data_IF_952794159375
#
_entry.id   IF_952794159375
#
_cell.length_a   1.000
_cell.length_b   1.000
_cell.length_c   1.000
_cell.angle_alpha   90.00
_cell.angle_beta   90.00
_cell.angle_gamma   90.00
#
_symmetry.space_group_name_H-M   'P 1'
#
loop_
_entity.id
_entity.type
_entity.pdbx_description
1 polymer ?
#
# COMPACT_ATOMS: atom_id res chain seq x y z
N UNK A 1 6.22 -22.54 0.72
CA UNK A 1 5.81 -22.65 1.86
C UNK A 1 4.33 -23.52 1.78
N UNK A 2 3.93 -24.11 2.84
CA UNK A 2 2.95 -24.69 2.39
C UNK A 2 1.51 -24.37 2.11
N UNK A 3 0.75 -25.09 1.13
CA UNK A 3 -0.31 -25.24 0.25
C UNK A 3 -1.79 -25.46 1.26
N UNK A 4 -2.24 -24.77 1.36
CA UNK A 4 -3.79 -25.05 2.38
C UNK A 4 -5.06 -25.34 1.93
N UNK A 5 -5.31 -26.57 2.21
CA UNK A 5 -6.57 -27.31 2.03
C UNK A 5 -7.79 -26.18 1.56
N UNK A 6 -8.67 -26.05 0.54
CA UNK A 6 -9.98 -25.53 0.51
C UNK A 6 -10.73 -26.21 0.64
N UNK A 7 -10.88 -27.46 0.64
CA UNK A 7 -11.88 -28.71 0.92
C UNK A 7 -13.44 -28.49 1.74
N UNK A 8 -12.72 -27.58 2.79
CA UNK A 8 -13.45 -27.27 4.00
C UNK A 8 -14.09 -25.65 4.08
N UNK A 9 -13.62 -25.14 3.32
CA UNK A 9 -13.72 -23.57 2.69
C UNK A 9 -14.44 -23.01 1.63
N UNK A 10 -15.30 -22.20 1.60
CA UNK A 10 -15.82 -21.74 0.41
C UNK A 10 -15.38 -20.36 -0.55
N UNK A 11 -14.00 -19.68 0.58
CA UNK A 11 -13.78 -18.25 0.22
C UNK A 11 -11.92 -18.55 0.88
N UNK A 12 -11.44 -17.91 0.41
CA UNK A 12 -9.93 -17.16 0.97
C UNK A 12 -9.42 -15.49 0.47
N UNK A 13 -8.96 -14.79 1.19
CA UNK A 13 -8.38 -13.43 1.26
C UNK A 13 -6.89 -13.40 1.51
N UNK A 14 -6.62 -13.28 0.36
CA UNK A 14 -4.93 -13.27 0.76
C UNK A 14 -4.56 -11.33 1.22
N UNK A 15 -3.78 -11.59 2.06
CA UNK A 15 -3.19 -9.61 2.36
C UNK A 15 -1.95 -9.73 2.29
N UNK A 16 -1.63 -8.55 1.70
CA UNK A 16 -0.37 -8.30 1.78
C UNK A 16 0.26 -6.68 2.26
N UNK A 17 0.42 -6.95 3.06
CA UNK A 17 1.18 -5.85 3.52
C UNK A 17 2.73 -5.37 3.30
N UNK A 18 3.05 -3.89 3.18
CA UNK A 18 4.06 -3.58 2.51
C UNK A 18 4.98 -2.32 3.30
N UNK A 19 5.98 -2.19 3.54
CA UNK A 19 6.45 -1.68 4.39
C UNK A 19 7.30 -0.52 3.14
N UNK A 20 8.51 -0.33 3.54
CA UNK A 20 9.27 0.44 2.54
C UNK A 20 9.54 0.14 1.20
N UNK A 21 8.98 1.02 0.39
CA UNK A 21 9.50 1.19 -1.12
C UNK A 21 9.91 2.07 -1.87
N UNK A 22 11.20 2.19 -2.34
CA UNK A 22 11.68 3.25 -2.97
C UNK A 22 10.82 3.34 -4.72
N UNK A 23 11.21 4.42 -5.44
CA UNK A 23 10.69 5.09 -6.37
C UNK A 23 10.51 4.05 -7.81
N UNK A 24 11.17 2.93 -7.46
CA UNK A 24 11.33 1.89 -8.94
C UNK A 24 10.71 0.77 -8.36
N UNK A 25 10.51 0.19 -6.54
CA UNK A 25 10.28 -0.74 -6.41
C UNK A 25 8.73 -1.26 -6.80
N UNK A 26 8.13 -2.46 -6.72
CA UNK A 26 6.68 -2.84 -6.49
C UNK A 26 7.29 -4.57 -5.86
N UNK A 27 5.71 -4.64 -4.88
CA UNK A 27 5.26 -5.94 -4.15
C UNK A 27 4.12 -6.35 -5.74
N UNK A 28 4.33 -7.82 -5.37
CA UNK A 28 3.02 -8.46 -6.35
C UNK A 28 2.44 -9.55 -4.86
N UNK A 29 1.38 -9.51 -4.95
CA UNK A 29 0.88 -11.05 -4.36
C UNK A 29 0.21 -11.27 -5.31
N UNK A 30 0.12 -13.29 -5.35
CA UNK A 30 -0.61 -14.42 -6.13
C UNK A 30 -0.98 -14.98 -5.04
N UNK A 31 -2.42 -15.54 -5.62
CA UNK A 31 -3.01 -17.04 -5.39
C UNK A 31 -2.24 -17.81 -6.06
N UNK A 32 -1.73 -18.80 -6.20
CA UNK A 32 -0.78 -19.66 -6.32
C UNK A 32 -1.83 -21.00 -6.35
N UNK A 33 -1.94 -21.84 -7.15
CA UNK A 33 -3.14 -23.53 -6.51
C UNK A 33 -2.43 -24.82 -6.86
N UNK A 34 -2.41 -25.56 -6.01
CA UNK A 34 -1.76 -26.95 -6.11
C UNK A 34 -3.05 -28.05 -5.88
N UNK A 35 -1.92 -29.94 -6.24
CA UNK A 35 -3.37 -30.38 -6.56
C UNK A 35 -3.23 -30.99 -4.63
N UNK A 36 -1.67 -31.16 -4.17
CA UNK A 36 -1.51 -31.11 -3.03
C UNK A 36 -0.67 -30.10 -1.88
N UNK A 37 -0.54 -30.16 -0.39
CA UNK A 37 0.04 -29.36 0.19
C UNK A 37 1.58 -29.54 0.19
N UNK A 38 2.07 -29.84 -0.73
CA UNK A 38 3.80 -30.37 -1.06
C UNK A 38 4.15 -29.45 -2.48
N UNK A 39 2.97 -28.75 -2.78
CA UNK A 39 3.21 -28.21 -4.35
C UNK A 39 3.33 -28.73 -5.44
N UNK A 40 3.45 -30.13 -5.68
CA UNK A 40 3.92 -30.96 -6.59
C UNK A 40 3.27 -30.63 -7.85
N UNK A 41 2.46 -29.89 -8.19
CA UNK A 41 1.95 -28.95 -9.85
C UNK A 41 1.32 -28.11 -9.42
N UNK A 42 1.95 -27.06 -8.63
CA UNK A 42 1.67 -25.79 -8.48
C UNK A 42 1.37 -24.75 -9.51
N UNK A 43 0.55 -24.13 -9.66
CA UNK A 43 0.28 -22.70 -10.95
C UNK A 43 0.53 -21.28 -9.76
N UNK A 44 0.19 -20.42 -11.15
CA UNK A 44 -0.43 -19.23 -10.90
C UNK A 44 -2.01 -19.42 -10.98
N UNK A 45 -2.81 -19.09 -10.21
CA UNK A 45 -4.46 -18.70 -10.44
C UNK A 45 -4.48 -17.53 -11.13
N UNK A 46 -4.87 -17.64 -12.36
CA UNK A 46 -5.15 -16.49 -13.42
C UNK A 46 -6.32 -15.96 -12.87
N UNK A 47 -5.96 -14.39 -12.79
CA UNK A 47 -6.74 -12.88 -12.42
C UNK A 47 -7.10 -12.61 -10.80
N UNK A 48 -5.68 -13.95 -10.28
CA UNK A 48 -5.82 -13.36 -8.94
C UNK A 48 -4.16 -13.02 -8.24
N UNK A 49 -3.71 -11.87 -8.97
CA UNK A 49 -2.55 -11.31 -9.12
C UNK A 49 -3.12 -9.74 -8.61
N UNK A 50 -2.36 -9.01 -7.48
CA UNK A 50 -2.47 -7.24 -7.60
C UNK A 50 -1.13 -7.31 -7.14
N UNK A 51 -0.71 -6.29 -7.81
CA UNK A 51 0.44 -5.05 -7.32
C UNK A 51 0.72 -4.56 -7.14
N UNK A 52 1.52 -4.54 -5.89
CA UNK A 52 1.22 -2.31 -5.61
C UNK A 52 2.31 -2.23 -6.18
N UNK A 53 2.28 -0.72 -6.62
CA UNK A 53 3.64 -0.09 -7.56
C UNK A 53 3.88 1.28 -6.20
N UNK A 54 5.25 1.71 -6.28
CA UNK A 54 5.82 2.88 -5.13
C UNK A 54 4.44 3.94 -5.31
N UNK A 55 4.56 4.83 -4.35
CA UNK A 55 3.81 6.06 -4.64
C UNK A 55 2.22 5.62 -5.02
N UNK A 56 2.05 4.91 -5.32
CA UNK A 56 0.13 4.49 -5.81
C UNK A 56 -0.55 3.86 -4.59
N UNK A 57 -1.94 4.24 -4.29
CA UNK A 57 -2.84 3.75 -3.30
C UNK A 57 -1.67 2.97 -1.88
N UNK A 58 -1.36 4.22 -1.37
CA UNK A 58 -0.31 4.02 -0.45
C UNK A 58 -1.26 4.90 1.03
N UNK A 59 -0.60 3.69 2.27
CA UNK A 59 -2.07 4.35 3.46
C UNK A 59 -0.80 5.46 4.04
N UNK A 60 0.52 5.29 3.60
CA UNK A 60 2.02 6.10 4.13
C UNK A 60 3.03 6.60 3.39
N UNK A 61 3.40 7.61 3.04
CA UNK A 61 4.47 7.94 2.18
C UNK A 61 5.17 9.18 2.45
N UNK A 62 6.50 9.00 2.38
CA UNK A 62 7.68 10.08 2.61
C UNK A 62 7.87 10.77 1.14
N UNK A 63 7.95 12.28 1.00
CA UNK A 63 8.33 13.23 0.46
C UNK A 63 9.75 13.79 1.35
N UNK A 64 10.45 13.46 0.62
CA UNK A 64 11.91 14.35 0.96
C UNK A 64 12.24 15.32 -0.13
N UNK A 65 12.52 16.78 0.67
CA UNK A 65 12.68 18.10 -0.31
C UNK A 65 13.93 18.00 -0.99
N UNK A 66 14.18 18.51 -1.77
CA UNK A 66 15.53 18.96 -2.59
C UNK A 66 15.33 20.45 -2.91
N UNK A 67 14.94 21.43 -2.34
CA UNK A 67 14.84 22.79 -2.83
C UNK A 67 14.01 23.08 -4.09
N UNK A 68 12.77 23.62 -3.69
CA UNK A 68 11.39 24.00 -4.36
C UNK A 68 12.27 25.60 -4.94
N UNK A 69 11.28 25.94 -6.05
CA UNK A 69 11.17 27.15 -6.73
C UNK A 69 9.84 27.50 -7.00
N UNK A 70 9.72 28.86 -7.46
CA UNK A 70 8.42 29.28 -7.78
C UNK A 70 7.67 28.63 -9.08
N UNK A 71 6.29 28.09 -9.15
CA UNK A 71 5.86 27.52 -9.94
C UNK A 71 5.70 25.72 -10.15
N UNK A 72 6.78 25.67 -9.65
CA UNK A 72 6.76 24.04 -8.86
C UNK A 72 5.46 23.55 -8.77
N UNK A 73 5.10 22.24 -9.09
CA UNK A 73 3.91 21.87 -8.38
C UNK A 73 3.73 20.14 -7.73
N UNK A 74 2.86 20.34 -6.54
CA UNK A 74 2.80 18.89 -6.14
C UNK A 74 1.35 18.32 -6.05
N UNK A 75 1.51 17.68 -6.72
CA UNK A 75 -0.20 17.01 -7.01
C UNK A 75 -0.57 15.95 -6.06
N UNK A 76 -1.20 15.65 -4.93
CA UNK A 76 -1.65 14.85 -4.37
C UNK A 76 -3.56 14.21 -4.49
N UNK A 77 -3.40 12.82 -4.80
CA UNK A 77 -4.86 12.15 -5.42
C UNK A 77 -5.18 11.49 -4.25
N UNK A 78 -6.72 12.19 -3.42
CA UNK A 78 -7.35 11.48 -2.21
C UNK A 78 -8.52 11.76 -2.42
N UNK A 79 -9.45 10.24 -2.45
CA UNK A 79 -11.31 10.55 -2.21
C UNK A 79 -11.10 10.63 -3.65
N UNK A 80 -10.77 10.62 -4.51
CA UNK A 80 -11.13 10.91 -6.15
C UNK A 80 -11.11 12.04 -6.53
N UNK A 81 -10.26 12.84 -5.78
CA UNK A 81 -9.85 14.63 -6.06
C UNK A 81 -8.52 14.64 -6.19
N UNK A 82 -8.12 15.42 -7.48
CA UNK A 82 -6.39 15.74 -7.36
C UNK A 82 -6.80 17.17 -6.65
N UNK A 83 -5.81 17.49 -5.83
CA UNK A 83 -5.39 18.68 -5.04
C UNK A 83 -4.08 18.99 -5.30
N UNK A 84 -3.77 20.71 -6.38
CA UNK A 84 -2.62 20.63 -6.66
C UNK A 84 -2.24 22.00 -5.65
N UNK A 85 -0.81 21.81 -5.11
CA UNK A 85 0.14 22.64 -4.70
C UNK A 85 1.12 23.40 -5.31
N UNK A 86 1.24 24.65 -5.10
CA UNK A 86 1.81 24.88 -6.16
C UNK A 86 3.16 26.13 -5.48
N UNK A 87 4.01 26.21 -5.48
CA UNK A 87 5.32 26.73 -5.11
C UNK A 87 5.21 28.29 -5.62
N UNK A 88 5.31 29.46 -4.67
CA UNK A 88 5.31 30.89 -4.67
C UNK A 88 6.02 31.56 -3.72
N UNK A 89 6.42 32.46 -3.70
CA UNK A 89 7.57 33.39 -3.18
C UNK A 89 6.88 33.58 -1.54
N UNK A 90 5.60 33.37 -1.44
CA UNK A 90 4.86 33.58 -0.14
C UNK A 90 4.17 32.58 -0.07
N UNK A 91 3.59 32.36 1.53
CA UNK A 91 2.66 30.88 1.65
C UNK A 91 1.15 31.69 1.59
N UNK A 92 0.40 30.87 1.16
CA UNK A 92 -1.02 31.07 1.23
C UNK A 92 -2.07 29.51 1.10
N UNK A 93 -2.14 29.62 2.07
CA UNK A 93 -2.91 28.20 2.35
C UNK A 93 -4.38 28.13 2.19
N UNK A 94 -5.37 29.16 1.70
CA UNK A 94 -6.49 29.05 0.71
C UNK A 94 -6.45 28.92 -0.32
N UNK A 95 -5.53 29.65 -1.15
CA UNK A 95 -4.69 29.03 -2.49
C UNK A 95 -3.99 27.93 -2.85
N UNK A 96 -3.82 26.89 -1.53
CA UNK A 96 -2.59 25.99 -2.04
C UNK A 96 -1.52 26.16 -2.69
N UNK A 97 -1.07 27.38 -1.76
CA UNK A 97 0.56 27.52 -2.46
C UNK A 97 1.50 27.59 -0.84
N UNK A 98 2.10 27.03 -1.21
CA UNK A 98 3.73 27.08 -0.30
C UNK A 98 4.22 27.60 -0.77
N UNK A 99 5.35 28.21 0.02
CA UNK A 99 6.48 29.26 0.68
C UNK A 99 8.02 28.53 -0.38
N UNK A 100 8.04 28.59 -1.66
CA UNK A 100 9.38 28.17 -2.23
C UNK A 100 10.32 28.98 -1.73
N UNK A 101 11.57 28.59 -0.98
CA UNK A 101 12.55 29.45 -0.64
C UNK A 101 13.81 28.62 -1.15
N UNK A 102 13.97 27.01 -1.43
CA UNK A 102 14.69 26.62 -1.86
C UNK A 102 15.96 25.82 -0.66
N UNK A 103 15.20 25.99 0.48
CA UNK A 103 15.84 25.48 1.66
C UNK A 103 14.51 24.35 1.93
N UNK A 104 15.01 23.46 1.87
CA UNK A 104 14.32 21.84 2.08
C UNK A 104 13.42 21.92 3.18
N UNK A 105 14.07 22.50 4.20
CA UNK A 105 13.56 22.31 5.58
C UNK A 105 12.47 23.11 5.79
N UNK A 106 12.72 24.29 5.03
CA UNK A 106 11.32 25.28 5.22
C UNK A 106 10.41 24.94 3.97
N UNK A 107 10.82 24.61 2.86
CA UNK A 107 9.79 24.44 2.04
C UNK A 107 9.19 23.22 2.64
N UNK A 108 9.60 22.09 2.99
CA UNK A 108 8.81 21.21 3.70
C UNK A 108 7.87 21.57 4.72
N UNK A 109 8.01 22.24 5.89
CA UNK A 109 6.66 23.14 6.22
C UNK A 109 6.26 23.53 5.96
N UNK A 110 6.31 24.10 4.88
CA UNK A 110 5.19 25.23 3.94
C UNK A 110 4.38 24.59 3.15
N UNK A 111 4.91 22.86 2.73
CA UNK A 111 4.06 21.94 2.42
C UNK A 111 3.05 21.72 3.12
N UNK A 112 3.43 20.81 4.31
CA UNK A 112 3.11 20.73 5.58
C UNK A 112 2.00 21.57 6.03
N UNK A 113 2.03 22.62 5.94
CA UNK A 113 1.10 23.49 6.07
C UNK A 113 0.14 23.14 5.60
N UNK A 114 0.04 23.61 4.27
CA UNK A 114 -0.74 23.57 2.87
C UNK A 114 -1.56 22.18 3.30
N UNK A 115 -1.15 21.04 3.08
CA UNK A 115 -1.50 19.87 2.97
C UNK A 115 -2.91 19.80 4.52
N UNK A 116 -2.36 20.44 5.84
CA UNK A 116 -3.00 19.73 6.99
C UNK A 116 -3.89 20.57 7.18
N UNK A 117 -4.01 21.86 6.14
CA UNK A 117 -5.25 23.25 5.68
C UNK A 117 -5.83 22.54 5.15
N UNK A 118 -5.66 21.82 3.61
CA UNK A 118 -6.69 21.26 2.23
C UNK A 118 -6.88 20.01 2.56
N UNK A 119 -6.24 19.30 3.46
CA UNK A 119 -6.31 17.66 3.75
C UNK A 119 -6.40 17.14 4.86
N UNK A 120 -6.80 17.96 6.07
CA UNK A 120 -6.80 17.61 7.62
C UNK A 120 -7.53 16.49 7.79
N UNK A 121 -9.00 16.89 7.11
CA UNK A 121 -10.00 15.94 7.56
C UNK A 121 -9.52 13.95 6.47
N UNK A 122 -8.43 13.91 5.88
CA UNK A 122 -8.14 12.93 4.56
C UNK A 122 -7.38 12.58 5.04
N UNK A 123 -5.85 13.02 5.45
CA UNK A 123 -4.63 13.41 5.67
C UNK A 123 -4.08 13.80 7.33
N UNK A 124 -2.65 13.65 7.57
CA UNK A 124 -2.53 13.79 8.43
C UNK A 124 -0.76 14.01 7.55
N UNK A 125 -0.08 15.27 7.98
CA UNK A 125 1.26 15.62 7.59
C UNK A 125 2.26 15.85 8.06
N UNK A 126 3.41 15.79 8.45
CA UNK A 126 4.05 16.22 9.42
C UNK A 126 5.99 16.57 9.04
N UNK A 127 6.39 17.40 9.51
CA UNK A 127 7.57 17.33 8.32
C UNK A 127 8.86 17.08 9.97
N UNK A 128 10.02 16.47 9.56
CA UNK A 128 11.34 15.82 9.59
C UNK A 128 12.39 16.21 9.38
N UNK A 129 13.53 17.54 9.16
CA UNK A 129 14.59 17.92 8.44
C UNK A 129 14.14 18.02 6.64
N UNK A 130 13.21 18.20 6.33
CA UNK A 130 13.17 18.36 5.22
C UNK A 130 12.24 17.12 4.55
N UNK A 131 11.99 16.34 5.52
CA UNK A 131 11.14 14.74 5.19
C UNK A 131 9.43 15.48 5.38
N UNK A 132 8.93 15.13 4.73
CA UNK A 132 7.12 15.22 4.80
C UNK A 132 6.90 13.94 4.97
N UNK A 133 6.59 13.39 5.99
CA UNK A 133 5.52 12.22 5.96
C UNK A 133 4.05 12.43 6.25
N UNK A 134 3.70 11.67 5.30
CA UNK A 134 1.96 11.58 4.71
C UNK A 134 1.45 10.36 5.53
N UNK A 135 0.31 10.54 5.93
CA UNK A 135 -0.36 9.34 6.60
C UNK A 135 -1.80 9.42 6.17
N UNK A 136 -2.40 8.62 5.88
CA UNK A 136 -3.78 8.32 5.32
C UNK A 136 -4.89 8.30 6.39
N UNK A 137 -5.65 9.08 6.58
CA UNK A 137 -6.36 8.25 7.81
C UNK A 137 -7.49 7.40 7.39
N UNK A 138 -8.80 6.86 8.37
CA UNK A 138 -9.24 5.89 8.57
C UNK A 138 -10.59 6.22 7.07
N UNK A 139 -10.80 5.32 6.33
CA UNK A 139 -11.87 5.29 4.80
C UNK A 139 -10.51 5.95 4.32
N UNK A 140 -9.72 6.77 4.07
CA UNK A 140 -8.60 7.19 2.90
C UNK A 140 -7.84 6.88 2.75
N UNK A 141 -6.83 6.89 1.25
CA UNK A 141 -5.61 6.03 0.66
C UNK A 141 -5.20 7.20 -0.11
N UNK A 142 -3.94 7.65 -0.29
CA UNK A 142 -3.38 8.71 -0.95
C UNK A 142 -3.16 7.65 -2.62
N UNK A 143 -3.83 7.93 -3.14
CA UNK A 143 -4.28 6.94 -4.32
C UNK A 143 -3.07 7.58 -5.79
N UNK A 144 -2.63 8.46 -5.87
CA UNK A 144 -1.69 9.10 -6.29
C UNK A 144 -0.96 10.45 -6.10
N UNK A 145 0.71 10.18 -6.68
CA UNK A 145 1.18 11.84 -6.27
C UNK A 145 2.30 11.77 -7.13
N UNK A 146 1.92 13.24 -7.76
CA UNK A 146 2.88 13.65 -9.11
C UNK A 146 3.87 14.89 -8.45
N UNK A 147 4.77 15.28 -9.70
CA UNK A 147 5.08 16.28 -8.87
C UNK A 147 5.56 17.11 -10.79
N UNK A 148 5.81 18.44 -10.75
CA UNK A 148 6.64 19.37 -11.55
C UNK A 148 7.37 20.04 -11.06
N UNK A 149 8.82 20.40 -11.60
CA UNK A 149 9.89 20.86 -11.03
C UNK A 149 11.09 19.96 -10.28
N UNK A 150 10.77 18.84 -10.12
CA UNK A 150 11.75 17.98 -9.40
C UNK A 150 12.67 18.37 -8.35
N UNK A 151 11.58 19.04 -7.34
CA UNK A 151 12.24 19.07 -6.36
C UNK A 151 11.41 18.48 -5.01
N UNK A 152 11.63 17.18 -5.09
CA UNK A 152 10.99 16.14 -4.33
C UNK A 152 11.37 14.62 -4.73
N UNK A 153 11.75 13.83 -3.75
CA UNK A 153 11.93 12.24 -4.08
C UNK A 153 10.64 11.54 -3.39
N UNK A 154 10.30 10.72 -3.37
CA UNK A 154 8.76 10.12 -3.15
C UNK A 154 9.35 8.83 -2.89
N UNK A 155 8.88 8.02 -1.68
CA UNK A 155 8.69 6.68 -1.11
C UNK A 155 7.81 6.27 -0.60
N UNK A 156 7.31 5.08 -1.00
CA UNK A 156 6.10 4.43 0.22
C UNK A 156 6.63 3.80 1.16
N UNK A 157 5.96 3.96 2.87
CA UNK A 157 6.43 3.69 3.92
C UNK A 157 5.07 2.86 4.54
N UNK A 158 4.19 2.40 3.73
CA UNK A 158 3.15 1.79 4.17
C UNK A 158 1.84 1.50 2.58
N UNK A 159 1.99 0.28 2.43
CA UNK A 159 1.02 -0.17 1.19
C UNK A 159 0.30 -1.32 1.77
N UNK A 160 -1.04 -1.16 1.45
CA UNK A 160 -1.81 -2.81 1.33
C UNK A 160 -2.28 -2.87 0.33
N UNK A 161 -2.53 -4.46 0.12
CA UNK A 161 -3.21 -4.81 -1.25
C UNK A 161 -3.83 -6.23 -0.63
N UNK A 162 -5.18 -7.02 -1.26
CA UNK A 162 -5.53 -8.06 -0.88
C UNK A 162 -5.95 -8.70 -2.20
N UNK A 163 -6.28 -10.23 -2.28
CA UNK A 163 -6.81 -10.86 -3.29
C UNK A 163 -8.07 -11.80 -2.55
N UNK A 164 -8.97 -11.52 -3.23
CA UNK A 164 -10.00 -12.24 -2.61
C UNK A 164 -10.43 -13.10 -3.76
N UNK A 165 -10.09 -14.59 -3.51
CA UNK A 165 -11.16 -16.28 -3.76
C UNK A 165 -12.47 -16.07 -3.56
N UNK A 166 -13.35 -16.52 -4.21
CA UNK A 166 -14.56 -16.51 -4.30
C UNK A 166 -15.04 -17.93 -4.66
N UNK A 167 -16.04 -18.85 -3.79
CA UNK A 167 -16.14 -20.17 -4.45
C UNK A 167 -14.79 -20.85 -5.05
N UNK A 168 -15.45 -21.89 -5.67
CA UNK A 168 -14.36 -22.90 -6.61
C UNK A 168 -14.13 -22.52 -7.62
N UNK A 169 -13.36 -21.33 -7.46
CA UNK A 169 -12.89 -20.51 -8.54
C UNK A 169 -11.16 -21.42 -8.51
N UNK A 170 -10.88 -22.40 -8.61
CA UNK A 170 -9.82 -23.48 -8.27
C UNK A 170 -10.07 -24.26 -10.35
N UNK A 171 -8.53 -24.49 -10.53
CA UNK A 171 -8.73 -25.19 -11.52
C UNK A 171 -9.37 -26.53 -11.72
N UNK A 172 -9.59 -27.00 -12.57
CA UNK A 172 -10.03 -29.17 -12.47
C UNK A 172 -8.94 -29.62 -11.76
N UNK A 173 -9.34 -30.16 -10.49
CA UNK A 173 -8.43 -31.35 -9.74
C UNK A 173 -7.54 -30.42 -8.38
N UNK A 174 -6.82 -29.19 -9.04
CA UNK A 174 -6.77 -28.04 -7.82
C UNK A 174 -7.20 -28.37 -6.26
N UNK A 175 -6.74 -28.42 -5.18
CA UNK A 175 -7.69 -28.80 -4.17
C UNK A 175 -6.92 -27.63 -3.06
N UNK A 176 -5.78 -27.25 -3.12
CA UNK A 176 -5.13 -26.16 -2.22
C UNK A 176 -4.66 -25.20 -2.61
N UNK A 177 -4.37 -23.64 -2.00
CA UNK A 177 -4.52 -22.60 -2.14
C UNK A 177 -3.02 -22.22 -1.44
N UNK A 178 -2.11 -21.35 -1.75
CA UNK A 178 -0.90 -20.55 -0.94
C UNK A 178 -1.22 -19.27 -1.69
N UNK A 179 0.02 -18.07 -1.14
CA UNK A 179 0.20 -16.95 -1.15
C UNK A 179 1.54 -16.98 -1.57
N UNK A 180 1.84 -16.05 -3.27
CA UNK A 180 3.19 -15.91 -3.21
C UNK A 180 3.18 -14.71 -3.49
N UNK A 181 4.30 -14.07 -2.35
CA UNK A 181 5.02 -12.83 -3.00
C UNK A 181 5.90 -12.68 -3.68
N UNK A 182 6.16 -11.78 -4.64
CA UNK A 182 7.02 -11.47 -5.39
C UNK A 182 7.45 -10.13 -5.32
N UNK A 183 8.81 -9.71 -5.00
CA UNK A 183 9.10 -8.28 -5.02
C UNK A 183 10.57 -8.09 -5.86
N UNK A 184 10.16 -6.39 -6.24
CA UNK A 184 11.46 -6.85 -7.74
C UNK A 184 11.70 -4.93 -7.42
N UNK A 185 12.84 -4.36 -7.29
CA UNK A 185 13.96 -3.38 -6.82
C UNK A 185 13.88 -3.17 -5.20
N UNK A 186 14.27 -2.08 -4.58
CA UNK A 186 14.51 -1.90 -3.46
C UNK A 186 13.49 -2.09 -2.67
N UNK A 187 12.38 -3.07 -2.36
CA UNK A 187 11.33 -3.51 -1.46
C UNK A 187 11.64 -3.91 -0.22
N UNK A 188 11.69 -3.02 0.32
CA UNK A 188 11.89 -3.45 2.04
C UNK A 188 10.80 -4.58 2.50
N UNK A 189 10.06 -4.56 3.61
CA UNK A 189 9.70 -5.80 4.46
C UNK A 189 8.39 -5.84 4.21
N UNK A 190 7.71 -7.17 3.18
CA UNK A 190 6.63 -7.61 2.98
C UNK A 190 6.19 -8.53 3.61
N UNK A 191 4.79 -8.73 3.99
CA UNK A 191 4.19 -9.44 4.77
C UNK A 191 2.54 -10.36 4.18
N UNK A 192 2.63 -11.48 4.05
CA UNK A 192 1.67 -11.88 3.15
C UNK A 192 1.03 -12.50 4.42
N UNK A 193 -0.49 -12.67 4.66
CA UNK A 193 -1.26 -13.74 5.52
C UNK A 193 -2.74 -14.10 4.43
N UNK A 194 -2.86 -15.44 4.76
CA UNK A 194 -4.04 -15.84 3.85
C UNK A 194 -5.37 -16.50 5.01
N UNK A 195 -6.00 -16.27 4.70
CA UNK A 195 -7.29 -15.97 5.52
C UNK A 195 -8.31 -16.98 4.76
N UNK A 196 -8.55 -18.10 5.16
CA UNK A 196 -9.11 -19.04 4.61
C UNK A 196 -10.82 -19.01 5.32
N UNK A 197 -12.32 -18.76 4.70
CA UNK A 197 -13.31 -18.25 5.03
C UNK A 197 -14.60 -19.25 4.66
N UNK A 198 -15.72 -18.76 5.37
CA UNK A 198 -16.79 -19.64 5.35
C UNK A 198 -16.92 -21.32 5.15
N UNK A 199 -16.56 -21.97 6.26
CA UNK A 199 -16.42 -23.19 6.49
C UNK A 199 -17.33 -23.85 5.91
N UNK A 200 -17.43 -25.07 5.26
CA UNK A 200 -18.79 -25.62 4.72
C UNK A 200 -18.93 -26.91 5.75
N UNK A 201 -18.18 -27.06 7.04
CA UNK A 201 -18.72 -27.52 8.10
C UNK A 201 -18.75 -26.99 9.61
N UNK A 202 -19.35 -27.56 11.04
CA UNK A 202 -19.08 -26.77 11.88
C UNK A 202 -17.93 -26.13 12.05
N UNK A 203 -17.52 -25.27 12.90
CA UNK A 203 -16.21 -24.59 13.70
C UNK A 203 -16.08 -25.28 14.57
N UNK A 204 -15.76 -26.61 14.73
CA UNK A 204 -14.96 -27.02 16.14
C UNK A 204 -13.84 -26.01 16.35
N UNK A 205 -13.88 -25.05 17.54
CA UNK A 205 -12.36 -24.56 17.90
C UNK A 205 -11.78 -25.47 18.33
N UNK A 206 -10.66 -25.57 18.19
CA UNK A 206 -9.74 -26.55 18.55
C UNK A 206 -8.23 -25.54 18.89
N UNK A 207 -8.42 -25.44 20.19
CA UNK A 207 -7.00 -24.93 20.92
C UNK A 207 -5.71 -26.11 20.82
N UNK A 208 -4.63 -25.37 20.27
CA UNK A 208 -3.48 -26.21 20.09
C UNK A 208 -2.68 -26.48 21.80
N UNK A 209 -3.49 -26.11 22.48
CA UNK A 209 -2.99 -26.32 23.74
C UNK A 209 -4.32 -27.16 24.73
N UNK A 210 -4.31 -28.11 25.08
CA UNK A 210 -5.08 -28.54 26.29
C UNK A 210 -4.09 -29.39 26.96
N UNK A 211 -4.26 -29.02 28.68
CA UNK A 211 -3.62 -29.56 29.23
C UNK A 211 -4.05 -31.36 29.68
N UNK A 212 -2.67 -32.68 29.71
CA UNK A 212 -3.48 -33.54 29.99
C UNK A 212 -3.87 -34.01 31.11
N UNK A 213 -5.75 -34.08 30.85
CA UNK A 213 -6.57 -34.13 32.14
C UNK A 213 -6.34 -36.03 32.45
#
# INVERSE_FOLDING_TARGET
GKYFSMKGFRTALAILNVGNITAAGTAALQIMEAKTEAAGSAQALTGKLVTIAANVKVQKLSITCVGGVADDTLVITVGGVAYTFIGKAAEDLEAQEWKADGDDTTDAASIVACLNYTLGDMLFAENTLGVVTITALDGYTIEAIAETGAFTTFATLAAVAYVWLTGLDLTALFTHIACKVTTAGNTGICGAVLIRDKSREAVEQKVGASYPG
#
